data_IF_061364588303
#
_entry.id   IF_061364588303
#
_cell.length_a   1.000
_cell.length_b   1.000
_cell.length_c   1.000
_cell.angle_alpha   90.00
_cell.angle_beta   90.00
_cell.angle_gamma   90.00
#
_symmetry.space_group_name_H-M   'P 1'
#
loop_
_entity.id
_entity.type
_entity.pdbx_description
1 polymer ?
#
# COMPACT_ATOMS: atom_id res chain seq x y z
N UNK A 1 15.24 4.22 7.66
CA UNK A 1 14.79 5.68 6.73
C UNK A 1 12.85 5.65 6.78
N UNK A 2 12.69 5.14 5.71
CA UNK A 2 11.30 4.95 5.61
C UNK A 2 11.15 3.60 4.99
N UNK A 3 12.05 2.44 6.41
CA UNK A 3 11.68 1.06 6.23
C UNK A 3 10.73 0.52 6.01
N UNK A 4 9.69 0.87 6.17
CA UNK A 4 8.27 0.15 5.94
C UNK A 4 7.42 1.06 4.55
N UNK A 5 6.65 0.62 4.03
CA UNK A 5 5.54 1.06 2.98
C UNK A 5 3.92 0.24 3.09
N UNK A 6 3.23 1.05 2.50
CA UNK A 6 1.89 0.61 3.13
C UNK A 6 1.63 0.83 1.90
N UNK A 7 0.26 -0.07 1.11
CA UNK A 7 -0.54 0.43 0.07
C UNK A 7 -2.19 -0.11 0.54
N UNK A 8 -2.40 1.30 0.63
CA UNK A 8 -4.12 1.04 0.82
C UNK A 8 -5.12 1.31 -0.25
N UNK A 9 -6.53 0.81 -0.21
CA UNK A 9 -7.67 0.99 -0.58
C UNK A 9 -8.68 1.93 -0.37
N UNK A 10 -9.38 2.78 -0.73
CA UNK A 10 -10.48 3.40 -0.02
C UNK A 10 -11.73 3.49 -1.22
N UNK A 11 -12.53 2.77 -0.61
CA UNK A 11 -13.97 2.74 -1.57
C UNK A 11 -15.01 3.62 -1.41
N UNK A 12 -16.13 3.68 -1.73
CA UNK A 12 -17.03 4.95 -1.16
C UNK A 12 -17.59 4.48 -0.07
N UNK A 13 -17.80 2.90 0.20
CA UNK A 13 -18.54 2.44 0.74
C UNK A 13 -17.76 1.55 2.49
N UNK A 14 -16.25 1.39 2.19
CA UNK A 14 -15.51 1.30 3.16
C UNK A 14 -14.61 1.97 3.53
N UNK A 15 -14.06 2.18 4.68
CA UNK A 15 -12.66 2.82 5.30
C UNK A 15 -11.66 2.38 4.39
N UNK A 16 -10.61 3.08 4.85
CA UNK A 16 -8.79 2.83 4.44
C UNK A 16 -8.85 1.09 4.80
N UNK A 17 -8.62 0.27 3.68
CA UNK A 17 -8.73 -0.84 3.55
C UNK A 17 -6.99 -1.58 3.25
N UNK A 18 -6.18 -2.12 4.45
CA UNK A 18 -4.96 -2.56 4.04
C UNK A 18 -5.02 -3.39 2.50
N UNK A 19 -4.09 -3.18 1.76
CA UNK A 19 -3.69 -4.60 0.63
C UNK A 19 -2.60 -4.97 0.95
N UNK A 20 -1.74 -4.24 0.94
CA UNK A 20 0.24 -5.37 1.13
C UNK A 20 1.05 -4.00 2.20
N UNK A 21 1.83 -4.73 2.88
CA UNK A 21 2.46 -3.74 3.24
C UNK A 21 4.43 -4.50 3.16
N UNK A 22 5.37 -3.74 3.39
CA UNK A 22 6.77 -3.68 2.87
C UNK A 22 7.41 -4.18 4.19
N UNK A 23 8.69 -4.32 4.00
CA UNK A 23 9.68 -3.87 5.26
C UNK A 23 10.97 -4.01 3.63
N UNK A 24 11.15 -2.79 3.71
CA UNK A 24 12.48 -2.73 2.57
C UNK A 24 11.76 -3.45 1.29
N UNK A 25 12.39 -4.18 0.55
CA UNK A 25 12.18 -5.10 -0.15
C UNK A 25 11.29 -6.50 -0.23
N UNK A 26 11.17 -6.67 1.31
CA UNK A 26 10.01 -7.86 1.36
C UNK A 26 8.96 -7.68 1.61
N UNK A 27 8.01 -8.01 1.25
CA UNK A 27 6.48 -8.04 1.78
C UNK A 27 6.20 -9.27 2.77
N UNK A 28 5.52 -8.18 3.80
CA UNK A 28 5.32 -9.02 5.14
C UNK A 28 3.67 -9.14 5.39
N UNK A 29 2.86 -8.49 4.71
CA UNK A 29 1.42 -8.93 4.31
C UNK A 29 0.60 -8.43 3.34
N UNK A 30 -0.07 -9.45 2.62
CA UNK A 30 -0.82 -9.23 1.36
C UNK A 30 -1.98 -9.75 1.44
N UNK A 31 -2.47 -10.28 2.72
CA UNK A 31 -3.82 -10.79 2.22
C UNK A 31 -5.13 -10.01 2.13
N UNK A 32 -4.90 -8.46 2.29
CA UNK A 32 -5.49 -7.57 1.48
C UNK A 32 -5.72 -7.09 0.08
N UNK A 33 -4.53 -7.92 -0.38
CA UNK A 33 -4.45 -7.77 -1.92
C UNK A 33 -4.71 -9.12 -2.66
N UNK A 34 -6.26 -8.61 -3.74
CA UNK A 34 -6.45 -9.53 -4.75
C UNK A 34 -5.16 -10.26 -5.88
N UNK A 35 -5.08 -12.07 -5.72
CA UNK A 35 -4.22 -12.73 -6.03
C UNK A 35 -4.10 -12.95 -7.58
N UNK A 36 -5.02 -11.90 -8.36
CA UNK A 36 -4.82 -12.40 -9.56
C UNK A 36 -4.44 -11.29 -10.11
N UNK A 37 -5.55 -9.80 -10.18
CA UNK A 37 -5.09 -8.75 -10.98
C UNK A 37 -3.88 -7.56 -10.25
N UNK A 38 -3.92 -7.86 -9.08
CA UNK A 38 -3.10 -7.26 -8.09
C UNK A 38 -1.54 -7.62 -7.77
N UNK A 39 -0.61 -6.35 -7.57
CA UNK A 39 0.57 -7.03 -7.44
C UNK A 39 1.20 -5.51 -6.70
N UNK A 40 1.79 -5.88 -6.24
CA UNK A 40 2.83 -4.51 -5.92
C UNK A 40 4.46 -4.63 -5.64
N UNK A 41 5.22 -3.92 -6.44
CA UNK A 41 6.84 -4.00 -5.76
C UNK A 41 7.39 -3.00 -5.00
N UNK A 42 8.55 -3.36 -4.13
CA UNK A 42 8.94 -2.04 -3.41
C UNK A 42 10.52 -2.45 -3.70
N UNK A 43 11.46 -1.62 -4.89
CA UNK A 43 12.49 -2.32 -5.06
C UNK A 43 13.23 -1.68 -4.18
N UNK A 44 13.03 -0.61 -3.35
CA UNK A 44 14.16 0.16 -2.67
C UNK A 44 12.96 1.00 -1.36
N UNK A 45 13.59 1.62 0.00
CA UNK A 45 12.95 1.93 0.74
C UNK A 45 12.28 3.58 0.47
N UNK A 46 12.47 4.24 -1.21
CA UNK A 46 12.01 5.30 -1.39
C UNK A 46 10.67 5.04 -2.39
N UNK A 47 10.96 3.83 -3.08
CA UNK A 47 9.58 3.75 -4.14
C UNK A 47 8.56 2.38 -3.77
N UNK A 48 7.81 2.35 -4.71
CA UNK A 48 7.20 1.07 -4.75
C UNK A 48 5.74 1.56 -5.68
N UNK A 49 5.57 0.47 -6.76
CA UNK A 49 4.86 0.70 -7.47
C UNK A 49 3.52 -0.83 -7.03
N UNK A 50 1.87 -0.51 -7.30
CA UNK A 50 1.17 -0.65 -7.26
C UNK A 50 0.89 -0.57 -8.31
N UNK A 51 0.34 -2.28 -9.42
CA UNK A 51 -0.04 -2.46 -9.98
C UNK A 51 -0.98 -3.44 -10.28
N UNK A 52 -2.21 -2.71 -11.04
CA UNK A 52 -4.06 -3.47 -11.25
C UNK A 52 -3.56 -3.38 -12.71
N UNK A 53 -3.88 -4.87 -13.03
CA UNK A 53 -4.05 -5.59 -14.40
C UNK A 53 -4.63 -6.87 -14.80
N UNK A 54 -5.75 -6.82 -15.19
CA UNK A 54 -6.39 -6.14 -15.68
C UNK A 54 -7.15 -5.04 -14.81
N UNK A 55 -7.28 -3.78 -15.03
CA UNK A 55 -8.23 -2.90 -14.38
C UNK A 55 -9.49 -3.44 -14.61
N UNK A 56 -10.78 -3.20 -13.69
CA UNK A 56 -11.99 -4.04 -13.75
C UNK A 56 -12.82 -2.20 -12.79
N UNK A 57 -13.95 -2.16 -13.29
CA UNK A 57 -15.03 -1.18 -12.89
C UNK A 57 -15.11 -1.17 -11.27
N UNK A 58 -15.14 -2.59 -11.28
CA UNK A 58 -15.06 -2.78 -9.43
C UNK A 58 -14.08 -1.98 -8.44
N UNK A 59 -12.41 -1.81 -9.20
CA UNK A 59 -11.56 -1.53 -8.73
C UNK A 59 -11.62 0.12 -8.06
N UNK A 60 -12.34 0.68 -8.65
CA UNK A 60 -12.77 2.04 -8.31
C UNK A 60 -12.41 2.61 -7.27
N UNK A 61 -11.58 3.55 -6.62
CA UNK A 61 -11.33 3.93 -5.43
C UNK A 61 -10.29 4.69 -5.38
N UNK A 62 -9.86 5.55 -4.01
CA UNK A 62 -8.62 6.03 -4.25
C UNK A 62 -7.68 5.14 -3.21
N UNK A 63 -6.59 4.95 -4.14
CA UNK A 63 -5.25 4.46 -3.71
C UNK A 63 -4.57 5.16 -2.99
N UNK A 64 -3.73 4.95 -1.28
CA UNK A 64 -2.82 5.59 -1.26
C UNK A 64 -1.95 4.92 -0.34
N UNK A 65 -0.61 5.17 -0.86
CA UNK A 65 0.48 4.82 0.00
C UNK A 65 0.82 5.72 0.65
N UNK A 66 1.11 4.47 2.32
CA UNK A 66 1.83 5.43 2.88
C UNK A 66 3.01 5.09 3.37
N UNK A 67 3.93 5.44 4.64
CA UNK A 67 5.19 4.89 4.78
C UNK A 67 5.67 5.34 6.27
N UNK A 68 6.81 4.48 6.72
CA UNK A 68 7.18 4.38 8.17
C UNK A 68 8.19 4.37 8.81
N UNK A 69 9.29 5.12 9.40
CA UNK A 69 10.54 5.10 9.74
C UNK A 69 10.79 3.56 10.49
N UNK A 70 9.61 2.77 11.23
CA UNK A 70 9.86 2.40 12.42
C UNK A 70 11.43 1.61 13.22
N UNK A 71 11.67 2.83 13.74
CA UNK A 71 12.78 2.18 15.10
C UNK A 71 12.62 1.50 16.19
N UNK A 72 12.16 0.48 16.99
CA UNK A 72 11.76 0.35 17.51
C UNK A 72 11.44 1.64 18.80
N UNK A 73 10.64 1.45 19.62
CA UNK A 73 10.08 2.35 20.86
C UNK A 73 9.17 3.99 20.83
N UNK A 74 8.96 3.96 20.06
CA UNK A 74 7.70 5.09 19.43
C UNK A 74 6.78 4.91 18.46
N UNK A 75 5.52 5.48 18.64
CA UNK A 75 4.09 5.18 18.24
C UNK A 75 4.39 4.97 16.57
N UNK A 76 4.21 3.94 15.89
CA UNK A 76 3.84 3.77 14.50
C UNK A 76 3.48 4.90 13.84
N UNK A 77 4.00 6.15 13.47
CA UNK A 77 3.18 7.10 12.65
C UNK A 77 3.78 6.17 11.41
N UNK A 78 2.47 7.38 10.65
CA UNK A 78 2.09 6.92 9.03
C UNK A 78 2.24 8.47 8.42
N UNK A 79 2.90 8.52 7.51
CA UNK A 79 3.28 9.32 6.15
C UNK A 79 2.38 9.15 4.99
N UNK A 80 1.69 9.57 4.87
CA UNK A 80 0.20 9.01 3.84
C UNK A 80 0.88 10.15 2.64
N UNK A 81 0.74 9.70 1.38
CA UNK A 81 0.79 10.37 0.12
C UNK A 81 -0.79 11.03 0.08
N UNK A 82 -0.83 11.58 -0.77
CA UNK A 82 -2.62 12.59 -1.40
C UNK A 82 -3.21 11.34 -1.78
N UNK A 83 -2.72 10.62 -2.09
CA UNK A 83 -3.54 9.23 -3.01
C UNK A 83 -4.06 9.45 -4.99
N UNK A 84 -4.42 8.42 -5.14
CA UNK A 84 -4.63 8.54 -7.10
C UNK A 84 -5.84 7.83 -6.91
N UNK A 85 -7.04 8.57 -7.81
CA UNK A 85 -8.33 8.04 -8.12
C UNK A 85 -8.03 6.76 -8.66
N UNK A 86 -8.69 5.89 -8.91
CA UNK A 86 -8.70 4.72 -10.14
C UNK A 86 -10.40 4.77 -10.78
#
# INVERSE_FOLDING_TARGET
GHDYLFWYRQTMMRGLELLIYFNNNVPIDDSGMPEDRFSAKMPNASFSTLKIQPSEPRDSAVYFCASSPITGVDTGELFFGEGSRL
#
